data_IF_903876097253
#
_entry.id   IF_903876097253
#
_cell.length_a   1.000
_cell.length_b   1.000
_cell.length_c   1.000
_cell.angle_alpha   90.00
_cell.angle_beta   90.00
_cell.angle_gamma   90.00
#
_symmetry.space_group_name_H-M   'P 1'
#
loop_
_entity.id
_entity.type
_entity.pdbx_description
1 polymer ?
#
# COMPACT_ATOMS: atom_id res chain seq x y z
N UNK A 1 -17.21 19.35 -1.51
CA UNK A 1 -17.26 20.93 -2.00
C UNK A 1 -16.62 21.41 -0.75
N UNK A 2 -17.49 21.41 0.38
CA UNK A 2 -17.72 22.10 1.63
C UNK A 2 -16.17 21.78 2.07
N UNK A 3 -15.61 20.68 2.10
CA UNK A 3 -14.03 20.34 2.71
C UNK A 3 -12.96 21.37 2.55
N UNK A 4 -13.46 21.68 1.07
CA UNK A 4 -12.22 22.21 -0.15
C UNK A 4 -12.25 23.83 -0.40
N UNK A 5 -13.50 24.44 0.39
CA UNK A 5 -14.19 25.89 0.62
C UNK A 5 -13.09 26.51 2.27
N UNK A 6 -13.53 25.18 3.43
CA UNK A 6 -12.31 25.29 3.85
C UNK A 6 -10.81 25.90 3.81
N UNK A 7 -10.44 25.35 3.12
CA UNK A 7 -8.95 25.67 2.57
C UNK A 7 -8.70 26.33 1.21
N UNK A 8 -8.73 27.44 1.58
CA UNK A 8 -8.51 28.28 0.65
C UNK A 8 -7.59 28.21 -0.58
N UNK A 9 -6.37 27.85 0.10
CA UNK A 9 -5.09 27.46 -1.37
C UNK A 9 -5.28 26.52 -2.31
N UNK A 10 -5.66 25.03 -1.32
CA UNK A 10 -5.55 23.91 -1.99
C UNK A 10 -7.20 24.54 -2.75
N UNK A 11 -7.97 25.04 -2.56
CA UNK A 11 -9.53 25.17 -3.29
C UNK A 11 -8.97 25.99 -4.90
N UNK A 12 -8.03 26.71 -4.68
CA UNK A 12 -7.51 27.22 -5.66
C UNK A 12 -6.95 26.74 -6.63
N UNK A 13 -5.14 25.93 -5.93
CA UNK A 13 -4.89 25.09 -6.77
C UNK A 13 -5.17 23.51 -7.36
N UNK A 14 -6.65 23.42 -6.56
CA UNK A 14 -7.53 22.64 -7.64
C UNK A 14 -8.35 23.29 -8.49
N UNK A 15 -8.74 24.46 -8.31
CA UNK A 15 -9.36 24.99 -9.39
C UNK A 15 -9.06 25.27 -10.52
N UNK A 16 -7.45 25.25 -10.48
CA UNK A 16 -6.04 25.91 -11.33
C UNK A 16 -5.74 24.52 -12.22
N UNK A 17 -5.63 23.52 -11.74
CA UNK A 17 -5.56 22.07 -12.55
C UNK A 17 -6.77 21.70 -13.08
N UNK A 18 -8.00 21.93 -12.49
CA UNK A 18 -9.03 21.62 -13.36
C UNK A 18 -9.25 22.22 -13.99
N UNK A 19 -8.69 23.63 -14.34
CA UNK A 19 -9.61 24.28 -15.62
C UNK A 19 -8.00 24.45 -16.82
N UNK A 20 -7.05 23.63 -16.08
CA UNK A 20 -5.77 23.44 -17.20
C UNK A 20 -5.00 24.41 -17.45
N UNK A 21 -5.19 25.69 -16.46
CA UNK A 21 -4.95 26.69 -16.45
C UNK A 21 -3.32 27.10 -16.25
N UNK A 22 -2.93 25.69 -15.45
CA UNK A 22 -1.47 25.42 -15.04
C UNK A 22 -1.28 24.24 -16.68
N UNK A 23 -0.77 24.76 -17.63
CA UNK A 23 -0.15 23.69 -18.50
C UNK A 23 1.29 22.98 -17.61
N UNK A 24 1.22 21.44 -17.47
CA UNK A 24 2.46 20.99 -17.55
C UNK A 24 4.11 22.04 -18.18
N UNK A 25 4.99 22.37 -17.11
CA UNK A 25 6.04 22.72 -18.58
C UNK A 25 6.27 21.15 -19.38
N UNK A 26 6.04 21.51 -20.78
CA UNK A 26 6.21 20.28 -21.50
C UNK A 26 7.97 20.07 -21.84
N UNK A 27 8.22 18.43 -20.74
CA UNK A 27 9.69 18.29 -20.90
C UNK A 27 10.09 18.31 -19.65
N UNK A 28 9.58 19.29 -18.33
CA UNK A 28 10.16 18.78 -17.27
C UNK A 28 10.15 17.59 -16.81
N UNK A 29 11.16 16.84 -16.96
CA UNK A 29 11.64 15.22 -15.76
C UNK A 29 11.68 15.42 -14.65
N UNK A 30 10.57 15.49 -13.83
CA UNK A 30 10.85 14.98 -12.39
C UNK A 30 11.42 13.91 -11.96
N UNK A 31 12.58 14.18 -11.38
CA UNK A 31 13.32 12.80 -10.85
C UNK A 31 12.54 12.56 -9.81
N UNK A 32 11.63 11.36 -10.34
CA UNK A 32 10.71 10.56 -9.34
C UNK A 32 11.59 9.66 -8.56
N UNK A 33 11.08 8.81 -7.43
CA UNK A 33 12.04 8.02 -6.88
C UNK A 33 11.14 6.47 -6.95
N UNK A 34 12.47 5.76 -7.35
CA UNK A 34 11.50 4.10 -7.74
C UNK A 34 10.30 4.38 -7.24
N UNK A 35 9.53 3.96 -6.07
CA UNK A 35 8.83 3.61 -5.13
C UNK A 35 7.50 4.59 -5.85
N UNK A 36 7.95 6.23 -6.38
CA UNK A 36 6.61 7.07 -6.39
C UNK A 36 6.14 6.58 -8.30
N UNK A 37 7.65 6.20 -9.24
CA UNK A 37 7.43 5.75 -10.34
C UNK A 37 6.64 4.77 -10.44
N UNK A 38 6.60 3.46 -9.11
CA UNK A 38 6.02 1.93 -9.36
C UNK A 38 4.36 2.65 -9.07
N UNK A 39 3.87 3.77 -8.41
CA UNK A 39 2.74 4.03 -7.87
C UNK A 39 2.24 4.94 -9.37
N UNK A 40 2.80 5.72 -9.94
CA UNK A 40 2.37 6.26 -11.25
C UNK A 40 2.38 5.54 -12.45
N UNK A 41 3.36 4.72 -12.63
CA UNK A 41 2.63 3.59 -13.50
C UNK A 41 1.97 2.37 -13.16
N UNK A 42 1.21 2.92 -11.90
CA UNK A 42 0.37 1.67 -11.83
C UNK A 42 0.91 0.62 -12.00
N UNK A 43 1.81 0.08 -11.89
CA UNK A 43 2.50 -1.08 -11.80
C UNK A 43 2.46 -1.55 -10.25
N UNK A 44 1.07 -1.98 -9.65
CA UNK A 44 0.73 -2.20 -8.79
C UNK A 44 1.79 -3.66 -8.27
N UNK A 45 2.00 -3.91 -7.44
CA UNK A 45 2.67 -5.38 -7.06
C UNK A 45 1.84 -6.43 -7.33
N UNK A 46 1.62 -7.50 -7.81
CA UNK A 46 0.34 -8.33 -7.90
C UNK A 46 -0.10 -8.68 -6.83
N UNK A 47 -1.21 -8.37 -6.59
CA UNK A 47 -1.34 -9.47 -4.56
C UNK A 47 -1.55 -11.11 -5.27
N UNK A 48 -0.41 -11.30 -4.45
CA UNK A 48 -0.65 -12.98 -4.29
C UNK A 48 -1.88 -13.56 -3.54
N UNK A 49 -2.26 -15.11 -4.41
CA UNK A 49 -3.16 -15.47 -3.55
C UNK A 49 -2.97 -15.80 -2.10
N UNK A 50 -3.95 -15.28 -1.23
CA UNK A 50 -3.56 -15.76 0.15
C UNK A 50 -3.60 -17.57 0.23
N UNK A 51 -2.66 -18.05 1.05
CA UNK A 51 -2.63 -19.35 1.10
C UNK A 51 -4.02 -19.64 2.25
N UNK A 52 -4.69 -18.76 2.86
CA UNK A 52 -5.49 -19.08 3.98
C UNK A 52 -4.55 -19.96 5.28
N UNK A 53 -5.09 -20.95 5.47
CA UNK A 53 -4.14 -21.93 6.54
C UNK A 53 -3.57 -23.15 6.21
N UNK A 54 -2.24 -22.78 6.12
CA UNK A 54 -1.21 -23.56 6.45
C UNK A 54 -0.02 -24.54 7.21
N UNK A 55 0.49 -25.13 7.21
CA UNK A 55 1.32 -26.14 8.26
C UNK A 55 2.47 -25.56 8.12
N UNK A 56 3.77 -24.88 9.15
CA UNK A 56 4.99 -24.85 9.07
C UNK A 56 5.48 -25.74 9.77
N UNK A 57 6.91 -26.11 9.97
CA UNK A 57 7.77 -26.75 11.24
C UNK A 57 7.96 -25.51 12.22
N UNK A 58 7.80 -26.37 13.79
CA UNK A 58 7.73 -25.53 14.68
C UNK A 58 8.54 -26.10 15.89
N UNK A 59 9.28 -25.25 16.43
CA UNK A 59 10.30 -25.65 17.70
C UNK A 59 9.77 -24.57 18.82
N UNK A 60 9.98 -24.77 19.88
CA UNK A 60 9.68 -24.14 20.95
C UNK A 60 11.04 -24.32 22.19
N UNK A 61 11.92 -23.57 21.49
CA UNK A 61 13.11 -23.36 22.70
C UNK A 61 14.15 -24.23 21.65
N UNK A 62 14.63 -25.33 22.55
CA UNK A 62 15.17 -26.39 21.69
C UNK A 62 14.52 -27.34 21.52
N UNK A 63 12.59 -27.45 21.89
CA UNK A 63 12.30 -28.93 21.94
C UNK A 63 11.35 -28.90 20.11
N UNK A 64 12.08 -29.79 19.07
CA UNK A 64 10.85 -29.78 17.98
C UNK A 64 9.47 -30.05 18.60
N UNK A 65 8.35 -29.33 18.15
CA UNK A 65 6.83 -29.57 18.33
C UNK A 65 6.40 -30.46 16.83
N UNK A 66 6.90 -30.57 15.88
CA UNK A 66 6.59 -30.88 14.53
C UNK A 66 6.20 -29.84 13.62
N UNK A 67 4.84 -30.15 13.18
CA UNK A 67 3.97 -28.68 12.76
C UNK A 67 3.09 -28.13 13.20
N UNK A 68 3.01 -26.26 13.30
CA UNK A 68 1.99 -26.11 13.70
C UNK A 68 1.03 -25.07 12.25
N UNK A 69 0.03 -24.86 13.04
CA UNK A 69 -1.19 -24.77 12.10
C UNK A 69 -0.92 -22.98 11.95
N UNK A 70 -0.74 -22.55 10.89
CA UNK A 70 -0.26 -20.87 10.79
C UNK A 70 -1.53 -20.52 9.61
N UNK A 71 -2.70 -19.74 10.29
CA UNK A 71 -4.20 -19.09 10.09
C UNK A 71 -3.56 -17.53 9.95
N UNK A 72 -3.79 -17.22 8.70
CA UNK A 72 -3.20 -16.04 8.79
C UNK A 72 -4.56 -14.65 9.05
N UNK A 73 -5.68 -16.02 9.47
CA UNK A 73 -7.21 -14.99 9.76
C UNK A 73 -6.88 -15.01 11.41
N UNK A 74 -5.87 -15.64 12.22
CA UNK A 74 -6.43 -15.87 13.35
C UNK A 74 -5.79 -14.27 14.21
N UNK A 75 -6.05 -14.39 15.47
CA UNK A 75 -5.96 -12.82 16.19
C UNK A 75 -4.83 -13.62 17.27
N UNK A 76 -4.48 -14.67 17.49
CA UNK A 76 -4.08 -15.42 18.96
C UNK A 76 -3.52 -16.86 18.50
N UNK A 77 -2.44 -17.33 19.01
CA UNK A 77 -1.84 -18.41 19.12
C UNK A 77 -2.15 -19.25 19.99
N UNK A 78 -2.64 -20.63 19.52
CA UNK A 78 -2.96 -21.67 20.75
C UNK A 78 -2.19 -22.94 20.75
N UNK A 79 -2.14 -23.02 21.92
CA UNK A 79 -1.16 -24.66 22.25
C UNK A 79 -2.16 -25.73 23.11
N UNK A 80 -2.19 -26.96 22.24
CA UNK A 80 -2.63 -27.91 22.93
C UNK A 80 -2.34 -28.23 24.35
#
# INVERSE_FOLDING_TARGET
>A
MEALEQMPMYAKFTKELLTKKRKPKEGETMLLTEECSTILQRKLPQKKKDPGSFTIPCSIGNLYVGRALCDLGASINLMP
#
